data_IF_471159323599
#
_entry.id   IF_471159323599
#
_cell.length_a   1.000
_cell.length_b   1.000
_cell.length_c   1.000
_cell.angle_alpha   90.00
_cell.angle_beta   90.00
_cell.angle_gamma   90.00
#
_symmetry.space_group_name_H-M   'P 1'
#
loop_
_entity.id
_entity.type
_entity.pdbx_description
1 polymer ?
#
# COMPACT_ATOMS: atom_id res chain seq x y z
N UNK A 1 -29.50 22.42 49.08
CA UNK A 1 -28.57 21.25 49.30
C UNK A 1 -28.53 20.79 48.10
N UNK A 2 -29.65 21.08 47.08
CA UNK A 2 -30.08 20.12 46.01
C UNK A 2 -29.01 20.82 44.69
N UNK A 3 -29.28 22.12 44.64
CA UNK A 3 -28.47 22.51 43.55
C UNK A 3 -26.49 22.18 44.03
N UNK A 4 -26.15 22.38 45.01
CA UNK A 4 -24.89 21.95 45.60
C UNK A 4 -24.41 20.34 44.79
N UNK A 5 -25.86 19.37 45.10
CA UNK A 5 -25.27 18.16 44.63
C UNK A 5 -25.39 17.81 42.88
N UNK A 6 -26.39 18.66 42.12
CA UNK A 6 -26.00 18.57 41.05
C UNK A 6 -24.73 19.43 40.22
N UNK A 7 -24.07 20.60 41.19
CA UNK A 7 -23.25 21.07 40.44
C UNK A 7 -21.66 20.48 40.73
N UNK A 8 -21.91 19.50 41.50
CA UNK A 8 -21.15 18.24 41.53
C UNK A 8 -21.30 17.11 40.64
N UNK A 9 -22.30 16.65 40.41
CA UNK A 9 -22.99 15.79 39.33
C UNK A 9 -22.06 15.95 37.83
N UNK A 10 -22.41 17.09 37.70
CA UNK A 10 -22.28 18.32 36.02
C UNK A 10 -20.85 18.36 36.25
N UNK A 11 -20.36 18.60 37.09
CA UNK A 11 -18.59 18.31 37.49
C UNK A 11 -18.12 17.24 36.86
N UNK A 12 -18.61 16.21 37.91
CA UNK A 12 -17.94 14.66 37.14
C UNK A 12 -17.99 14.68 35.96
N UNK A 13 -19.18 14.81 35.51
CA UNK A 13 -19.60 14.36 34.07
C UNK A 13 -18.76 15.04 33.19
N UNK A 14 -18.77 16.49 33.18
CA UNK A 14 -17.42 17.17 32.60
C UNK A 14 -16.04 16.66 32.40
N UNK A 15 -15.79 15.87 33.96
CA UNK A 15 -14.39 15.68 33.65
C UNK A 15 -14.67 13.80 32.96
N UNK A 16 -15.77 13.62 33.12
CA UNK A 16 -15.63 12.13 32.44
C UNK A 16 -15.51 11.98 30.59
N UNK A 17 -16.45 13.02 30.25
CA UNK A 17 -16.56 13.56 29.13
C UNK A 17 -14.91 14.08 27.88
N UNK A 18 -14.23 14.97 29.11
CA UNK A 18 -12.82 15.67 28.60
C UNK A 18 -12.11 13.93 28.56
N UNK A 19 -11.97 13.40 29.34
CA UNK A 19 -11.22 12.23 29.83
C UNK A 19 -11.52 11.01 28.06
N UNK A 20 -12.90 10.81 28.08
CA UNK A 20 -13.28 10.25 27.12
C UNK A 20 -12.66 10.47 25.85
N UNK A 21 -13.04 12.02 25.97
CA UNK A 21 -12.65 13.16 24.57
C UNK A 21 -10.83 12.57 24.36
N UNK A 22 -10.17 12.85 25.27
CA UNK A 22 -9.01 12.37 25.13
C UNK A 22 -8.30 11.22 24.84
N UNK A 23 -8.91 10.20 25.51
CA UNK A 23 -8.85 9.02 24.68
C UNK A 23 -8.96 8.04 23.52
N UNK A 24 -10.60 9.04 23.09
CA UNK A 24 -10.70 8.93 22.18
C UNK A 24 -10.25 9.31 20.61
N UNK A 25 -9.21 10.59 20.81
CA UNK A 25 -8.59 11.68 19.99
C UNK A 25 -7.46 10.72 20.15
N UNK A 26 -6.79 9.61 21.11
CA UNK A 26 -5.59 9.43 21.51
C UNK A 26 -5.54 8.12 20.22
N UNK A 27 -6.25 7.12 20.71
CA UNK A 27 -6.71 5.79 19.77
C UNK A 27 -7.41 6.42 18.31
N UNK A 28 -7.54 7.05 17.78
CA UNK A 28 -8.12 7.66 16.77
C UNK A 28 -6.36 7.90 15.64
N UNK A 29 -5.94 8.50 16.47
CA UNK A 29 -4.51 8.43 15.73
C UNK A 29 -3.18 7.62 15.35
N UNK A 30 -3.24 7.00 16.90
CA UNK A 30 -2.79 5.51 16.51
C UNK A 30 -2.99 4.71 15.59
N UNK A 31 -4.67 4.38 15.48
CA UNK A 31 -4.93 3.80 14.37
C UNK A 31 -4.96 4.13 13.01
N UNK A 32 -5.22 5.84 12.65
CA UNK A 32 -4.66 6.46 11.43
C UNK A 32 -3.09 6.08 10.96
N UNK A 33 -2.29 5.88 12.15
CA UNK A 33 -0.80 6.04 11.72
C UNK A 33 -0.30 4.73 11.44
N UNK A 34 -0.86 3.64 11.80
CA UNK A 34 -0.71 1.94 12.12
C UNK A 34 -1.28 1.73 10.53
N UNK A 35 -2.15 2.47 9.99
CA UNK A 35 -2.87 2.17 8.54
C UNK A 35 -2.01 2.98 7.51
N UNK A 36 -0.78 3.99 7.55
CA UNK A 36 -0.45 4.49 6.63
C UNK A 36 0.83 3.61 5.96
N UNK A 37 1.47 3.23 6.97
CA UNK A 37 2.81 2.33 6.53
C UNK A 37 2.45 0.88 5.62
N UNK A 38 0.90 0.63 5.43
CA UNK A 38 0.89 -1.36 5.18
C UNK A 38 -0.64 -0.65 3.80
N UNK A 39 -0.05 0.65 3.35
CA UNK A 39 -1.74 0.77 2.43
C UNK A 39 -1.24 0.41 0.88
N UNK A 40 -0.09 0.83 0.72
CA UNK A 40 0.21 1.18 -0.98
C UNK A 40 0.90 -0.23 -1.31
N UNK A 41 1.24 -1.78 -0.65
CA UNK A 41 1.90 -2.31 -1.23
C UNK A 41 1.82 -2.47 -2.39
N UNK A 42 0.53 -2.82 -3.52
CA UNK A 42 -0.33 -2.83 -4.63
C UNK A 42 0.89 -1.76 -5.83
N UNK A 43 0.94 -0.76 -4.80
CA UNK A 43 1.54 0.48 -5.99
C UNK A 43 2.90 0.42 -5.95
N UNK A 44 3.21 -0.06 -4.45
CA UNK A 44 4.92 -0.07 -4.42
C UNK A 44 5.26 -1.74 -5.45
N UNK A 45 4.44 -2.73 -5.67
CA UNK A 45 4.34 -3.78 -6.30
C UNK A 45 4.55 -3.49 -7.55
N UNK A 46 3.39 -2.47 -8.22
CA UNK A 46 3.03 -2.00 -9.46
C UNK A 46 4.33 -1.07 -10.05
N UNK A 47 5.17 -0.18 -8.74
CA UNK A 47 6.08 0.73 -10.00
C UNK A 47 7.40 -0.18 -10.12
N UNK A 48 7.48 -1.31 -9.21
CA UNK A 48 9.07 -2.28 -9.17
C UNK A 48 8.62 -3.05 -10.56
N UNK A 49 7.03 -3.78 -10.62
CA UNK A 49 6.98 -4.83 -11.47
C UNK A 49 7.37 -3.25 -12.77
N UNK A 50 6.44 -2.42 -13.01
CA UNK A 50 6.57 -2.09 -14.05
C UNK A 50 8.08 -1.25 -14.93
N UNK A 51 9.12 -1.05 -13.93
CA UNK A 51 10.58 -1.24 -13.97
C UNK A 51 11.37 -2.36 -14.45
N UNK A 52 11.15 -3.36 -13.79
CA UNK A 52 11.26 -4.66 -14.40
C UNK A 52 11.03 -5.03 -15.29
N UNK A 53 9.50 -5.24 -15.74
CA UNK A 53 9.17 -5.80 -16.78
C UNK A 53 9.42 -4.89 -17.87
N UNK A 54 9.66 -3.39 -18.20
CA UNK A 54 10.24 -2.66 -19.30
C UNK A 54 11.99 -2.88 -19.36
N UNK A 55 12.95 -3.56 -18.60
CA UNK A 55 14.03 -4.11 -18.87
C UNK A 55 14.06 -5.15 -19.54
N UNK A 56 12.97 -5.95 -19.01
CA UNK A 56 13.13 -7.60 -20.14
C UNK A 56 12.19 -7.19 -21.61
N UNK A 57 11.24 -6.86 -21.15
CA UNK A 57 10.55 -5.77 -22.55
C UNK A 57 11.78 -4.97 -23.29
N UNK A 58 13.11 -4.56 -23.45
CA UNK A 58 14.09 -3.66 -24.33
C UNK A 58 14.72 -5.14 -23.93
N UNK A 59 14.89 -5.80 -23.61
CA UNK A 59 15.95 -7.04 -23.79
C UNK A 59 15.58 -7.74 -24.57
N UNK A 60 14.15 -8.88 -24.53
CA UNK A 60 13.54 -9.52 -25.36
C UNK A 60 13.62 -8.47 -27.21
N UNK A 61 12.97 -7.38 -26.99
CA UNK A 61 13.91 -6.88 -28.21
C UNK A 61 14.37 -6.55 -29.27
N UNK A 62 15.72 -6.73 -28.13
CA UNK A 62 17.05 -6.09 -28.88
C UNK A 62 17.39 -7.74 -29.49
N UNK A 63 17.35 -8.84 -28.44
CA UNK A 63 17.58 -10.33 -29.38
C UNK A 63 16.40 -11.03 -29.95
N UNK A 64 15.15 -10.40 -30.04
CA UNK A 64 13.85 -11.14 -31.13
C UNK A 64 13.17 -10.38 -31.34
N UNK A 65 12.76 -8.95 -31.28
CA UNK A 65 12.26 -7.68 -32.42
C UNK A 65 11.06 -7.63 -31.56
N UNK A 66 9.95 -7.25 -32.13
CA UNK A 66 9.00 -7.42 -31.54
C UNK A 66 7.99 -8.85 -31.57
N UNK A 67 8.63 -9.92 -31.60
CA UNK A 67 7.76 -11.30 -30.94
C UNK A 67 7.88 -11.14 -29.41
N UNK A 68 6.23 -11.95 -29.24
CA UNK A 68 6.09 -12.19 -27.75
C UNK A 68 6.90 -13.09 -27.34
N UNK A 69 7.44 -13.19 -26.49
CA UNK A 69 8.41 -14.29 -25.71
C UNK A 69 8.24 -14.45 -24.35
N UNK A 70 7.39 -13.66 -23.96
CA UNK A 70 7.05 -13.70 -22.07
C UNK A 70 6.82 -14.54 -21.79
N UNK A 71 7.41 -15.72 -21.10
CA UNK A 71 6.98 -17.05 -20.57
C UNK A 71 6.72 -17.06 -19.66
N UNK A 72 7.58 -16.03 -18.42
CA UNK A 72 7.15 -16.37 -17.01
C UNK A 72 7.70 -14.50 -16.50
N UNK A 73 6.76 -14.12 -15.86
CA UNK A 73 6.52 -13.20 -14.40
C UNK A 73 7.44 -13.80 -13.65
N UNK A 74 8.98 -13.10 -13.39
CA UNK A 74 9.34 -13.60 -12.52
C UNK A 74 8.71 -12.96 -11.05
N UNK A 75 8.73 -14.02 -9.83
CA UNK A 75 8.68 -13.39 -8.27
C UNK A 75 9.20 -12.64 -7.57
N UNK A 76 8.59 -11.17 -7.30
CA UNK A 76 9.56 -10.35 -6.44
C UNK A 76 9.67 -10.56 -5.23
N UNK A 77 11.24 -10.20 -4.87
CA UNK A 77 11.46 -10.01 -3.94
C UNK A 77 10.75 -9.27 -2.31
N UNK A 78 10.50 -10.03 -1.92
CA UNK A 78 9.27 -10.53 -0.47
C UNK A 78 9.93 -10.21 0.79
N UNK A 79 10.01 -8.93 1.62
CA UNK A 79 11.10 -8.99 3.01
C UNK A 79 9.95 -9.37 4.61
N UNK A 80 10.65 -10.54 4.76
CA UNK A 80 9.86 -11.18 5.86
C UNK A 80 9.12 -10.20 6.65
N UNK A 81 9.69 -9.23 6.92
CA UNK A 81 8.68 -8.34 7.79
C UNK A 81 7.59 -7.27 7.16
N UNK A 82 7.31 -7.71 6.25
CA UNK A 82 6.24 -7.66 5.24
C UNK A 82 4.95 -8.26 6.06
N UNK A 83 4.37 -7.58 6.19
CA UNK A 83 2.63 -8.35 6.36
C UNK A 83 2.25 -9.02 5.42
N UNK A 84 1.35 -10.30 5.65
CA UNK A 84 0.97 -11.20 4.78
C UNK A 84 0.35 -10.31 4.01
N UNK A 85 -0.55 -9.24 4.07
CA UNK A 85 -1.79 -8.56 3.41
C UNK A 85 -0.82 -7.53 2.25
N UNK A 86 0.09 -7.05 2.87
CA UNK A 86 1.09 -6.47 1.99
C UNK A 86 1.60 -6.70 0.71
N UNK A 87 2.71 -8.79 1.12
CA UNK A 87 2.82 -8.92 0.52
C UNK A 87 2.19 -9.58 -0.67
N UNK A 88 1.36 -9.28 -0.22
CA UNK A 88 -0.30 -10.30 -1.63
C UNK A 88 -0.19 -9.31 -2.29
N UNK A 89 -0.76 -7.62 -1.61
CA UNK A 89 -1.11 -6.72 -2.24
C UNK A 89 0.00 -6.25 -3.69
N UNK A 90 1.49 -6.07 -2.98
CA UNK A 90 2.41 -6.33 -3.76
C UNK A 90 2.94 -7.06 -4.67
N UNK A 91 2.83 -8.55 -4.30
CA UNK A 91 2.89 -9.41 -5.89
C UNK A 91 1.74 -9.10 -6.52
N UNK A 92 0.92 -8.99 -6.07
CA UNK A 92 -0.09 -8.45 -7.23
C UNK A 92 0.01 -7.04 -8.42
N UNK A 93 0.15 -6.08 -7.78
CA UNK A 93 0.80 -4.94 -7.91
C UNK A 93 1.86 -5.28 -9.67
N UNK A 94 2.92 -6.16 -8.22
CA UNK A 94 4.57 -6.37 -9.27
C UNK A 94 3.60 -7.26 -10.80
N UNK A 95 2.93 -8.29 -10.57
CA UNK A 95 2.51 -8.72 -11.67
C UNK A 95 1.81 -7.93 -12.51
N UNK A 96 0.94 -7.10 -12.70
CA UNK A 96 -0.08 -5.89 -13.17
C UNK A 96 1.35 -5.06 -13.92
N UNK A 97 1.91 -4.86 -13.37
CA UNK A 97 3.12 -3.27 -13.42
C UNK A 97 4.18 -3.86 -14.48
N UNK A 98 4.49 -5.35 -14.12
CA UNK A 98 5.44 -6.27 -15.42
C UNK A 98 4.95 -6.40 -16.53
N UNK A 99 3.50 -6.42 -16.60
CA UNK A 99 2.76 -6.77 -18.24
C UNK A 99 3.02 -5.67 -18.73
N UNK A 100 2.58 -4.69 -17.62
CA UNK A 100 1.97 -3.13 -18.45
C UNK A 100 3.43 -2.24 -18.70
N UNK A 101 4.35 -2.47 -18.40
CA UNK A 101 5.58 -2.55 -18.01
C UNK A 101 6.73 -3.03 -19.70
N UNK A 102 6.07 -4.38 -19.46
CA UNK A 102 6.76 -5.19 -20.95
C UNK A 102 6.07 -4.96 -22.38
N UNK A 103 4.69 -4.70 -21.84
CA UNK A 103 4.18 -4.59 -23.13
C UNK A 103 4.28 -3.18 -23.80
N UNK A 104 4.33 -2.48 -22.91
CA UNK A 104 4.75 -0.36 -22.96
C UNK A 104 6.32 -0.27 -23.81
N UNK A 105 7.49 -1.04 -23.58
CA UNK A 105 8.52 -0.80 -24.08
C UNK A 105 8.69 -2.06 -25.69
N UNK A 106 7.94 -3.00 -25.98
CA UNK A 106 7.67 -3.68 -26.96
C UNK A 106 7.19 -3.34 -27.98
N UNK A 107 6.52 -2.21 -28.05
CA UNK A 107 5.34 -1.42 -29.06
C UNK A 107 6.83 -0.16 -29.37
N UNK A 108 7.85 -0.14 -28.85
CA UNK A 108 8.84 0.96 -29.13
C UNK A 108 10.01 0.25 -30.08
N UNK A 109 9.95 -0.66 -30.20
CA UNK A 109 11.13 -1.98 -31.02
C UNK A 109 10.36 -1.79 -32.48
N UNK A 110 9.24 -1.64 -32.26
CA UNK A 110 8.53 -1.23 -33.99
C UNK A 110 9.01 0.16 -34.91
N UNK A 111 9.75 0.96 -34.32
CA UNK A 111 10.14 1.99 -35.28
C UNK A 111 11.40 2.06 -35.41
#
# INVERSE_FOLDING_TARGET
>A
MISKKFDRIKRTFAVLLTVCFVLSVTVAAASAAADSRNKDGYNDGYNKGYGDGRKQGQIDCDNYGSREILSKIPSPYNDNKWTKNYKDRYNRGYQKGYIDGYNGNRYTCLK
#
